data_IF_430691807864
#
_entry.id   IF_430691807864
#
_cell.length_a   1.000
_cell.length_b   1.000
_cell.length_c   1.000
_cell.angle_alpha   90.00
_cell.angle_beta   90.00
_cell.angle_gamma   90.00
#
_symmetry.space_group_name_H-M   'P 1'
#
loop_
_entity.id
_entity.type
_entity.pdbx_description
1 polymer ?
#
# COMPACT_ATOMS: atom_id res chain seq x y z
N UNK A 1 -15.60 15.76 -0.83
CA UNK A 1 -16.15 15.10 -1.56
C UNK A 1 -16.50 14.02 -0.54
N UNK A 2 -16.95 14.90 0.91
CA UNK A 2 -16.91 13.55 1.77
C UNK A 2 -18.42 13.95 2.71
N UNK A 3 -19.43 13.87 2.17
CA UNK A 3 -20.75 14.09 2.38
C UNK A 3 -21.55 12.70 2.09
N UNK A 4 -21.03 11.13 2.11
CA UNK A 4 -21.58 10.07 2.44
C UNK A 4 -21.07 9.06 3.20
N UNK A 5 -21.83 8.78 4.34
CA UNK A 5 -22.09 8.10 5.51
C UNK A 5 -22.65 8.93 6.46
N UNK A 6 -23.67 9.25 7.14
CA UNK A 6 -24.19 9.76 8.13
C UNK A 6 -25.49 8.81 7.99
N UNK A 7 -24.85 8.00 8.51
CA UNK A 7 -25.04 6.67 9.50
C UNK A 7 -25.20 6.61 11.17
N UNK A 8 -26.18 6.73 11.85
CA UNK A 8 -25.63 6.63 12.98
C UNK A 8 -24.35 5.95 13.86
N UNK A 9 -23.44 5.73 14.21
CA UNK A 9 -22.74 5.24 14.68
C UNK A 9 -23.31 4.56 16.05
N UNK A 10 -22.91 3.14 15.89
CA UNK A 10 -23.14 1.93 17.48
C UNK A 10 -21.35 2.50 18.18
N UNK A 11 -20.95 3.64 18.51
CA UNK A 11 -20.01 3.52 19.73
C UNK A 11 -20.57 3.99 20.74
N UNK A 12 -19.95 3.19 21.68
CA UNK A 12 -19.98 3.01 23.17
C UNK A 12 -19.35 4.71 23.57
N UNK A 13 -19.72 5.13 24.66
CA UNK A 13 -19.83 6.34 25.24
C UNK A 13 -18.38 7.20 25.79
N UNK A 14 -17.90 5.74 26.40
CA UNK A 14 -15.76 5.58 26.29
C UNK A 14 -15.32 5.26 24.68
N UNK A 15 -15.71 4.68 23.96
CA UNK A 15 -15.53 4.90 22.77
C UNK A 15 -15.33 6.11 21.78
N UNK A 16 -16.20 6.76 21.87
CA UNK A 16 -16.91 8.40 21.95
C UNK A 16 -15.67 8.79 22.63
N UNK A 17 -15.05 8.91 23.35
CA UNK A 17 -14.29 10.11 24.49
C UNK A 17 -12.60 9.40 23.95
N UNK A 18 -12.55 8.25 23.73
CA UNK A 18 -11.32 7.89 23.23
C UNK A 18 -11.02 8.74 21.78
N UNK A 19 -12.10 8.32 21.28
CA UNK A 19 -12.48 9.10 19.84
C UNK A 19 -12.10 10.62 19.39
N UNK A 20 -12.50 10.70 20.88
CA UNK A 20 -12.52 12.67 21.12
C UNK A 20 -11.13 13.02 21.43
N UNK A 21 -10.40 12.23 21.90
CA UNK A 21 -9.05 12.34 22.58
C UNK A 21 -8.16 12.09 21.39
N UNK A 22 -7.96 10.96 20.46
CA UNK A 22 -7.43 10.81 19.34
C UNK A 22 -7.71 11.63 18.33
N UNK A 23 -9.24 12.67 18.15
CA UNK A 23 -9.05 14.36 17.41
C UNK A 23 -8.29 14.96 17.90
N UNK A 24 -8.26 15.12 18.96
CA UNK A 24 -7.78 16.16 19.83
C UNK A 24 -6.23 16.45 19.45
N UNK A 25 -5.52 14.88 19.74
CA UNK A 25 -4.03 14.51 19.90
C UNK A 25 -3.79 15.01 18.37
N UNK A 26 -4.72 14.47 17.28
CA UNK A 26 -4.28 15.21 15.65
C UNK A 26 -4.36 16.68 15.54
N UNK A 27 -4.73 17.32 16.44
CA UNK A 27 -4.48 18.57 16.08
C UNK A 27 -3.10 19.17 16.89
N UNK A 28 -2.66 18.50 18.06
CA UNK A 28 -1.51 19.11 18.73
C UNK A 28 0.27 17.98 18.30
N UNK A 29 0.36 18.71 16.95
CA UNK A 29 1.54 18.32 16.29
C UNK A 29 2.98 18.32 17.02
N UNK A 30 3.94 18.29 17.16
CA UNK A 30 5.25 18.02 17.71
C UNK A 30 5.61 17.13 18.81
N UNK A 31 5.26 17.35 20.25
CA UNK A 31 5.62 16.65 20.94
C UNK A 31 5.29 15.55 21.53
N UNK A 32 4.69 14.49 20.51
CA UNK A 32 3.59 13.64 21.04
C UNK A 32 4.31 12.36 20.75
N UNK A 33 5.05 11.74 20.04
CA UNK A 33 5.44 10.54 19.21
C UNK A 33 5.55 9.68 20.28
N UNK A 34 5.87 9.33 21.62
CA UNK A 34 6.19 8.68 22.67
C UNK A 34 4.94 8.46 23.10
N UNK A 35 3.75 9.87 23.69
CA UNK A 35 2.47 9.47 24.48
C UNK A 35 1.76 9.18 22.98
N UNK A 36 1.59 9.41 21.78
CA UNK A 36 0.38 8.80 20.45
C UNK A 36 1.02 7.49 20.94
N UNK A 37 2.03 6.82 20.76
CA UNK A 37 2.73 5.16 20.58
C UNK A 37 2.13 5.14 21.98
N UNK A 38 2.36 4.89 23.37
CA UNK A 38 1.75 4.85 24.32
C UNK A 38 0.20 5.33 24.14
N UNK A 39 -0.65 6.06 23.86
CA UNK A 39 -2.13 6.02 23.97
C UNK A 39 -2.80 4.79 22.52
N UNK A 40 -2.43 4.62 21.27
CA UNK A 40 -2.63 3.55 20.80
C UNK A 40 -2.02 2.08 21.75
N UNK A 41 -1.02 2.15 22.39
CA UNK A 41 -0.48 0.74 22.48
C UNK A 41 -1.66 0.69 24.15
N UNK A 42 -1.93 1.65 24.50
CA UNK A 42 -3.24 1.74 25.92
C UNK A 42 -4.60 1.52 25.15
N UNK A 43 -4.60 1.80 23.68
CA UNK A 43 -6.03 1.78 23.10
C UNK A 43 -6.31 0.25 22.37
N UNK A 44 -5.15 0.01 21.93
CA UNK A 44 -4.71 -1.72 21.71
C UNK A 44 -4.99 -2.26 22.72
N UNK A 45 -4.59 -1.71 23.59
CA UNK A 45 -4.45 -3.01 25.18
C UNK A 45 -6.07 -2.68 25.81
N UNK A 46 -6.59 -1.60 25.96
CA UNK A 46 -7.84 -1.39 26.30
C UNK A 46 -8.49 -2.50 25.20
N UNK A 47 -8.98 -2.32 24.24
CA UNK A 47 -9.72 -3.20 23.09
C UNK A 47 -9.37 -4.60 22.77
N UNK A 48 -8.03 -5.21 23.72
CA UNK A 48 -7.48 -6.82 23.77
C UNK A 48 -8.18 -6.96 25.09
N UNK A 49 -8.11 -6.17 25.93
CA UNK A 49 -8.95 -6.72 27.12
C UNK A 49 -10.14 -6.39 27.39
N UNK A 50 -10.70 -5.35 26.58
CA UNK A 50 -12.29 -5.39 25.89
C UNK A 50 -12.61 -6.46 25.84
N UNK A 51 -12.46 -6.39 24.92
CA UNK A 51 -12.66 -8.66 23.73
C UNK A 51 -12.48 -9.52 24.27
N UNK A 52 -11.47 -9.78 25.40
CA UNK A 52 -10.84 -11.17 26.28
C UNK A 52 -12.02 -10.89 27.31
N UNK A 53 -12.50 -9.77 27.90
CA UNK A 53 -13.15 -10.05 29.08
C UNK A 53 -14.45 -9.98 28.46
N UNK A 54 -15.29 -9.43 27.50
CA UNK A 54 -16.32 -10.18 26.63
C UNK A 54 -16.39 -11.62 26.29
N UNK A 55 -15.07 -12.31 26.45
CA UNK A 55 -15.38 -13.67 26.08
C UNK A 55 -14.92 -13.75 24.45
N UNK A 56 -15.25 -12.55 23.87
CA UNK A 56 -14.84 -12.78 22.49
C UNK A 56 -12.92 -13.43 22.26
N UNK A 57 -13.11 -14.97 21.46
CA UNK A 57 -11.84 -15.21 20.65
C UNK A 57 -10.99 -14.20 19.62
N UNK A 58 -9.76 -14.96 19.75
CA UNK A 58 -8.70 -14.29 19.02
C UNK A 58 -8.54 -13.74 17.91
N UNK A 59 -10.03 -14.05 16.94
CA UNK A 59 -10.30 -13.91 15.73
C UNK A 59 -11.46 -12.20 16.30
N UNK A 60 -11.81 -12.45 17.12
CA UNK A 60 -12.70 -11.39 17.55
C UNK A 60 -11.60 -10.07 17.39
N UNK A 61 -10.83 -9.93 18.07
CA UNK A 61 -9.76 -9.11 18.27
C UNK A 61 -9.00 -8.99 17.07
N UNK A 62 -8.64 -9.83 15.95
CA UNK A 62 -8.27 -9.94 14.85
C UNK A 62 -9.34 -8.89 14.12
N UNK A 63 -10.09 -9.09 13.93
CA UNK A 63 -11.56 -8.53 12.73
C UNK A 63 -11.77 -7.06 13.19
N UNK A 64 -11.28 -6.71 14.72
CA UNK A 64 -11.54 -5.11 15.29
C UNK A 64 -9.99 -4.39 14.75
N UNK A 65 -8.90 -5.30 15.19
CA UNK A 65 -7.76 -4.65 14.42
C UNK A 65 -7.81 -4.07 12.96
N UNK A 66 -8.19 -5.31 11.87
CA UNK A 66 -8.59 -5.09 11.03
C UNK A 66 -9.60 -3.93 10.20
N UNK A 67 -10.49 -4.07 10.95
CA UNK A 67 -11.82 -3.39 10.57
C UNK A 67 -11.04 -1.52 10.94
N UNK A 68 -10.81 -1.43 11.80
CA UNK A 68 -10.12 -0.25 12.88
C UNK A 68 -9.52 0.61 12.05
N UNK A 69 -8.21 -0.59 11.22
CA UNK A 69 -6.94 0.23 10.85
C UNK A 69 -5.64 0.50 12.36
N UNK A 70 -6.22 -0.26 13.16
CA UNK A 70 -5.23 -0.10 14.07
C UNK A 70 -3.45 -0.17 14.77
N UNK A 71 -3.22 -0.96 13.65
CA UNK A 71 -2.19 -0.82 13.17
C UNK A 71 -1.49 0.46 12.16
N UNK A 72 -2.26 1.17 11.72
CA UNK A 72 -2.00 2.49 11.01
C UNK A 72 -0.93 3.47 11.83
N UNK A 73 -0.65 3.24 12.97
CA UNK A 73 0.19 4.30 13.50
C UNK A 73 1.96 4.02 13.75
N UNK A 74 1.89 3.58 12.47
CA UNK A 74 3.29 3.21 12.73
C UNK A 74 4.71 4.12 12.84
N UNK A 75 5.84 3.80 13.06
CA UNK A 75 6.52 4.76 13.31
C UNK A 75 7.53 4.55 11.55
N UNK A 76 7.01 4.78 10.98
CA UNK A 76 7.56 4.57 9.52
C UNK A 76 8.80 5.31 9.05
N UNK A 77 8.36 6.56 9.60
CA UNK A 77 9.36 8.02 8.97
C UNK A 77 10.57 7.46 9.87
N UNK A 78 10.60 7.56 11.03
CA UNK A 78 11.85 7.03 12.17
C UNK A 78 12.57 5.44 11.79
N UNK A 79 11.77 4.74 11.67
CA UNK A 79 12.20 3.18 11.32
C UNK A 79 13.33 3.69 9.75
N UNK A 80 12.58 4.30 9.14
CA UNK A 80 13.46 4.10 7.55
C UNK A 80 14.39 5.22 7.71
N UNK A 81 14.48 6.08 8.72
CA UNK A 81 15.82 7.23 8.78
C UNK A 81 16.32 6.81 9.60
N UNK A 82 16.36 5.37 10.52
CA UNK A 82 17.22 4.74 11.27
C UNK A 82 18.23 3.57 10.40
N UNK A 83 17.51 3.09 9.28
CA UNK A 83 17.33 2.02 8.19
C UNK A 83 18.53 2.50 7.46
N UNK A 84 18.59 4.03 7.21
CA UNK A 84 19.31 5.03 6.06
C UNK A 84 20.50 5.14 6.56
N UNK A 85 20.78 5.48 7.58
CA UNK A 85 21.69 5.99 8.93
C UNK A 85 22.54 4.49 9.23
N UNK A 86 21.99 3.83 9.37
CA UNK A 86 22.68 2.43 9.57
C UNK A 86 23.70 1.61 8.58
N UNK A 87 23.51 2.00 7.00
CA UNK A 87 24.05 1.55 6.05
C UNK A 87 24.02 0.28 5.87
N UNK A 88 22.76 -0.50 6.24
CA UNK A 88 22.02 -2.03 6.54
C UNK A 88 21.12 -1.84 5.41
N UNK A 89 21.50 -2.15 3.96
CA UNK A 89 20.68 -2.54 2.81
C UNK A 89 19.34 -3.89 3.19
N UNK A 90 19.77 -4.45 4.34
CA UNK A 90 18.71 -5.50 4.30
C UNK A 90 17.44 -4.99 5.34
N UNK A 91 18.02 -3.85 6.27
CA UNK A 91 17.27 -3.21 7.27
C UNK A 91 16.35 -2.50 6.61
N UNK A 92 17.01 -1.60 5.34
CA UNK A 92 16.23 -0.79 4.93
C UNK A 92 15.16 -1.70 3.61
N UNK A 93 15.29 -3.17 4.05
CA UNK A 93 14.07 -3.52 2.87
C UNK A 93 13.44 -3.84 3.78
N UNK A 94 13.43 -4.43 5.11
CA UNK A 94 12.41 -4.66 6.00
C UNK A 94 11.58 -3.89 6.51
N UNK A 95 11.93 -2.04 6.15
CA UNK A 95 11.33 -1.16 6.61
C UNK A 95 10.43 -0.96 5.36
N UNK A 96 10.59 -1.23 4.01
CA UNK A 96 10.22 -1.31 2.69
C UNK A 96 8.77 -2.11 3.25
N UNK A 97 9.40 -3.61 3.08
CA UNK A 97 8.52 -4.83 3.13
C UNK A 97 7.51 -4.56 4.86
N UNK A 98 7.62 -3.87 6.12
CA UNK A 98 6.82 -3.92 6.93
C UNK A 98 5.63 -3.15 6.88
N UNK A 99 6.11 -1.71 6.22
CA UNK A 99 5.07 -0.85 5.40
C UNK A 99 4.06 -1.20 4.69
N UNK A 100 4.96 -1.83 3.61
CA UNK A 100 3.94 -2.80 2.68
C UNK A 100 2.78 -3.64 3.16
N UNK A 101 3.35 -4.15 3.63
CA UNK A 101 2.41 -5.31 4.68
C UNK A 101 1.05 -5.00 5.63
N UNK A 102 1.78 -3.47 6.30
CA UNK A 102 0.47 -2.56 6.89
C UNK A 102 -0.48 -1.92 5.91
N UNK A 103 0.00 -1.46 4.63
CA UNK A 103 -1.08 -1.14 3.96
C UNK A 103 -1.71 -2.17 2.86
N UNK A 104 -1.20 -3.26 3.05
CA UNK A 104 -2.31 -4.43 2.33
C UNK A 104 -3.20 -5.08 3.36
N UNK A 105 -2.92 -4.93 4.79
CA UNK A 105 -4.26 -5.84 5.69
C UNK A 105 -5.74 -5.47 5.18
N UNK A 106 -6.31 -6.34 5.09
CA UNK A 106 -7.41 -6.35 4.56
C UNK A 106 -8.45 -5.84 5.55
N UNK A 107 -9.85 -4.84 4.81
CA UNK A 107 -10.89 -4.32 5.68
C UNK A 107 -11.19 -3.23 5.47
N UNK A 108 -10.35 -2.10 4.95
CA UNK A 108 -10.52 -1.28 4.58
C UNK A 108 -11.57 -0.44 3.30
N UNK A 109 -12.49 -0.26 3.61
CA UNK A 109 -13.37 -0.05 2.47
C UNK A 109 -12.96 0.85 1.05
N UNK A 110 -13.02 0.60 0.17
CA UNK A 110 -12.20 1.41 -1.05
C UNK A 110 -13.60 1.73 -1.78
N UNK A 111 -13.75 3.20 -2.23
CA UNK A 111 -14.59 3.32 -3.74
C UNK A 111 -14.33 2.75 -4.78
N UNK A 112 -12.94 2.09 -5.06
CA UNK A 112 -12.28 2.03 -5.94
C UNK A 112 -12.50 0.10 -6.39
N UNK A 113 -12.12 -0.37 -7.39
CA UNK A 113 -11.65 -1.37 -7.68
C UNK A 113 -10.24 -1.53 -6.87
N UNK A 114 -9.77 -2.94 -7.68
CA UNK A 114 -8.46 -3.36 -7.09
C UNK A 114 -7.35 -2.49 -8.04
N UNK A 115 -7.73 -1.43 -8.13
CA UNK A 115 -6.45 -0.37 -8.45
C UNK A 115 -6.32 0.26 -7.80
N UNK A 116 -6.98 -0.02 -6.47
CA UNK A 116 -7.07 0.01 -5.06
C UNK A 116 -5.39 0.29 -4.51
N UNK A 117 -5.28 -1.11 -4.85
CA UNK A 117 -3.47 -1.87 -4.58
C UNK A 117 -2.70 -1.09 -5.11
N UNK A 118 -2.57 -0.58 -6.21
CA UNK A 118 -1.47 0.11 -7.09
C UNK A 118 -0.26 0.30 -6.62
N UNK A 119 -0.28 1.43 -5.22
CA UNK A 119 0.56 1.82 -4.76
C UNK A 119 1.43 0.38 -4.13
N UNK A 120 0.70 0.01 -2.98
CA UNK A 120 1.38 -1.01 -2.04
C UNK A 120 2.49 -2.24 -2.64
N UNK A 121 1.39 -2.60 -4.54
CA UNK A 121 2.00 -3.46 -4.88
C UNK A 121 3.62 -3.00 -5.58
N UNK A 122 3.43 -1.80 -5.82
CA UNK A 122 4.96 -1.51 -6.11
C UNK A 122 6.05 -1.16 -5.07
N UNK A 123 5.34 -0.91 -4.00
CA UNK A 123 6.34 -0.62 -2.66
C UNK A 123 6.75 -2.42 -2.79
N UNK A 124 5.71 -3.56 -2.70
CA UNK A 124 6.08 -5.17 -2.89
C UNK A 124 6.83 -5.61 -3.93
N UNK A 125 6.66 -5.45 -4.88
CA UNK A 125 8.24 -5.51 -6.02
C UNK A 125 9.36 -4.64 -5.35
N UNK A 126 9.25 -3.65 -4.98
CA UNK A 126 10.82 -2.95 -4.38
C UNK A 126 10.97 -3.64 -3.66
N UNK A 127 10.66 -4.74 -2.47
CA UNK A 127 11.27 -5.28 -1.31
C UNK A 127 11.13 -7.04 -1.90
N UNK A 128 11.02 -6.54 -3.23
CA UNK A 128 11.10 -8.47 -3.26
C UNK A 128 9.72 -9.61 -2.87
N UNK A 129 8.85 -9.05 -2.29
CA UNK A 129 7.92 -10.05 -2.54
C UNK A 129 6.95 -9.60 -3.49
N UNK A 130 6.94 -10.46 -4.28
CA UNK A 130 6.34 -10.81 -5.35
C UNK A 130 5.35 -11.76 -5.66
N UNK A 131 5.36 -12.29 -4.17
CA UNK A 131 3.93 -13.09 -4.57
C UNK A 131 2.58 -12.20 -3.88
N UNK A 132 2.62 -11.55 -3.20
CA UNK A 132 1.82 -10.57 -3.10
C UNK A 132 1.55 -9.58 -4.27
N UNK A 133 2.11 -9.56 -5.29
CA UNK A 133 1.65 -9.30 -6.97
C UNK A 133 0.50 -9.90 -7.21
N UNK A 134 0.63 -11.32 -7.20
CA UNK A 134 -0.56 -12.62 -7.80
C UNK A 134 -1.96 -12.43 -6.37
N UNK A 135 -1.07 -12.46 -5.31
CA UNK A 135 -2.38 -12.68 -4.50
C UNK A 135 -3.06 -11.14 -4.65
N UNK A 136 -2.77 -9.79 -4.77
CA UNK A 136 -3.68 -8.89 -4.42
C UNK A 136 -4.32 -8.55 -6.04
N UNK A 137 -3.73 -8.96 -7.04
CA UNK A 137 -4.13 -8.49 -8.60
C UNK A 137 -3.90 -10.04 -9.21
N UNK A 138 -4.89 -11.17 -8.92
CA UNK A 138 -4.96 -12.04 -9.70
C UNK A 138 -5.19 -11.96 -11.01
N UNK A 139 -4.88 -12.92 -11.87
CA UNK A 139 -5.03 -12.42 -13.62
C UNK A 139 -6.75 -12.67 -13.81
N UNK A 140 -7.51 -13.70 -12.70
CA UNK A 140 -8.81 -13.61 -13.60
C UNK A 140 -9.65 -12.00 -12.96
N UNK A 141 -8.95 -11.20 -12.18
CA UNK A 141 -9.64 -10.17 -11.73
C UNK A 141 -9.66 -8.84 -13.27
N UNK A 142 -9.07 -9.32 -14.09
CA UNK A 142 -8.91 -8.09 -15.28
C UNK A 142 -8.76 -6.97 -15.26
N UNK A 143 -8.86 -6.54 -16.37
CA UNK A 143 -8.34 -4.55 -16.07
C UNK A 143 -9.24 -3.95 -15.48
N UNK A 144 -8.86 -2.99 -14.32
CA UNK A 144 -9.42 -2.00 -13.49
C UNK A 144 -10.21 -0.58 -14.44
N UNK A 145 -11.37 -0.87 -14.37
CA UNK A 145 -12.17 0.31 -14.43
C UNK A 145 -12.87 1.23 -13.78
N UNK A 146 -12.33 1.04 -12.49
CA UNK A 146 -13.28 2.00 -11.54
C UNK A 146 -12.09 2.45 -10.77
N UNK A 147 -11.66 3.90 -10.42
CA UNK A 147 -10.75 4.39 -9.45
C UNK A 147 -10.45 5.54 -9.82
N UNK A 148 -9.23 6.00 -8.99
CA UNK A 148 -8.58 7.40 -9.67
C UNK A 148 -7.46 7.07 -11.20
N UNK A 149 -7.82 7.48 -11.83
CA UNK A 149 -7.04 7.49 -13.31
C UNK A 149 -5.28 7.00 -12.85
N UNK A 150 -5.20 7.41 -12.34
CA UNK A 150 -3.68 7.02 -12.31
C UNK A 150 -3.58 5.47 -11.82
N UNK A 151 -4.47 5.21 -10.68
CA UNK A 151 -4.18 4.08 -9.89
C UNK A 151 -4.39 2.99 -11.36
N UNK A 152 -6.01 3.09 -11.85
CA UNK A 152 -6.65 2.38 -13.35
C UNK A 152 -5.27 2.38 -14.35
N UNK A 153 -4.16 3.18 -14.38
CA UNK A 153 -3.27 3.37 -15.87
C UNK A 153 -2.01 2.20 -15.11
N UNK A 154 -1.78 2.60 -13.99
CA UNK A 154 -0.58 1.62 -13.36
C UNK A 154 -0.73 0.26 -13.25
N UNK A 155 -2.44 -0.22 -12.53
CA UNK A 155 -2.82 -1.20 -12.27
C UNK A 155 -3.23 -2.23 -13.17
N UNK A 156 -3.25 -1.20 -14.61
CA UNK A 156 -3.61 -2.20 -16.01
C UNK A 156 -2.24 -2.56 -16.73
N UNK A 157 -1.12 -1.52 -16.62
CA UNK A 157 -0.31 -1.49 -16.75
C UNK A 157 0.66 -2.60 -16.66
N UNK A 158 0.88 -2.64 -14.85
CA UNK A 158 1.81 -3.50 -14.43
C UNK A 158 1.03 -4.93 -14.17
N UNK A 159 -0.73 -5.19 -14.32
CA UNK A 159 -1.12 -6.77 -14.76
C UNK A 159 -0.41 -7.28 -16.68
N UNK A 160 -0.97 -6.34 -17.59
CA UNK A 160 -0.72 -6.47 -18.35
C UNK A 160 0.75 -7.04 -18.57
N UNK A 161 1.93 -6.22 -17.99
CA UNK A 161 3.53 -6.95 -17.85
C UNK A 161 3.65 -7.99 -17.17
N UNK A 162 3.08 -7.99 -15.75
CA UNK A 162 3.37 -9.13 -15.35
C UNK A 162 2.95 -10.32 -15.81
N UNK A 163 1.96 -10.65 -15.95
CA UNK A 163 1.27 -11.81 -16.56
C UNK A 163 1.83 -11.94 -18.50
N UNK A 164 2.41 -10.87 -18.93
CA UNK A 164 2.84 -11.13 -20.27
C UNK A 164 1.70 -11.10 -21.25
N UNK A 165 0.67 -10.42 -20.66
CA UNK A 165 -0.88 -10.80 -21.04
C UNK A 165 -0.82 -9.86 -22.28
N UNK A 166 -0.98 -9.76 -23.53
CA UNK A 166 -0.93 -9.37 -24.94
C UNK A 166 -2.31 -8.61 -24.73
N UNK A 167 -3.20 -9.06 -24.76
CA UNK A 167 -4.57 -8.52 -24.86
C UNK A 167 -4.96 -7.72 -23.79
N UNK A 168 -4.55 -7.84 -22.61
CA UNK A 168 -4.73 -6.78 -21.75
C UNK A 168 -3.98 -5.73 -21.63
N UNK A 169 -2.55 -5.70 -22.76
CA UNK A 169 -1.54 -4.73 -23.03
C UNK A 169 -1.80 -3.79 -24.50
N UNK A 170 -2.45 -4.75 -25.53
CA UNK A 170 -3.29 -3.84 -26.25
C UNK A 170 -4.46 -3.42 -25.66
N UNK A 171 -5.14 -3.05 -24.78
CA UNK A 171 -6.17 -2.24 -24.26
C UNK A 171 -5.73 -1.32 -23.36
N UNK A 172 -4.66 -1.92 -22.76
CA UNK A 172 -4.18 -0.18 -21.47
C UNK A 172 -3.39 0.15 -21.81
N UNK A 173 -2.36 -0.35 -22.91
CA UNK A 173 -1.27 0.79 -23.63
C UNK A 173 -1.80 1.79 -24.11
N UNK A 174 -2.29 1.95 -24.95
CA UNK A 174 -3.05 3.46 -25.73
C UNK A 174 -3.38 4.56 -24.42
N UNK A 175 -4.27 3.88 -23.69
CA UNK A 175 -5.01 4.71 -22.67
C UNK A 175 -3.78 4.96 -21.59
N UNK A 176 -3.00 4.26 -21.36
CA UNK A 176 -2.08 4.94 -20.26
C UNK A 176 -0.82 5.79 -21.15
N UNK A 177 -0.59 5.62 -22.17
CA UNK A 177 -0.04 6.40 -22.90
C UNK A 177 -0.83 8.22 -23.17
N UNK A 178 -2.30 8.33 -23.41
CA UNK A 178 -3.46 9.38 -23.34
C UNK A 178 -3.13 9.90 -22.07
N UNK A 179 -2.99 8.78 -20.92
CA UNK A 179 -2.96 9.62 -19.64
C UNK A 179 -1.75 10.31 -19.31
N UNK A 180 -0.48 10.04 -20.06
CA UNK A 180 0.98 10.44 -19.90
C UNK A 180 0.90 12.03 -20.02
N UNK A 181 -0.40 12.63 -21.24
CA UNK A 181 0.07 13.71 -22.30
C UNK A 181 -1.38 14.32 -21.52
N UNK A 182 -1.66 14.22 -19.96
CA UNK A 182 -2.77 15.00 -19.10
C UNK A 182 -1.97 16.01 -18.45
N UNK A 183 -2.98 16.66 -17.88
CA UNK A 183 -2.17 17.43 -16.63
C UNK A 183 -2.34 17.31 -15.20
N UNK A 184 -2.14 15.51 -15.34
CA UNK A 184 -1.96 15.14 -14.17
C UNK A 184 -0.72 15.89 -13.49
N UNK A 185 -0.65 15.12 -11.91
CA UNK A 185 0.98 15.13 -11.17
C UNK A 185 1.97 14.92 -12.18
N UNK A 186 3.16 15.63 -12.16
CA UNK A 186 3.92 15.01 -13.04
C UNK A 186 4.74 13.73 -12.05
N UNK A 187 4.93 13.28 -11.21
CA UNK A 187 5.70 12.01 -10.92
C UNK A 187 4.29 11.05 -10.74
N UNK A 188 2.96 11.35 -11.21
CA UNK A 188 1.77 9.95 -11.11
C UNK A 188 1.92 9.49 -13.02
N UNK A 189 2.36 10.84 -13.72
CA UNK A 189 2.45 10.55 -15.39
C UNK A 189 4.17 9.43 -15.43
N UNK A 190 4.98 10.21 -14.70
CA UNK A 190 6.32 9.42 -14.74
C UNK A 190 5.97 7.79 -14.65
N UNK A 191 5.82 7.48 -13.30
CA UNK A 191 5.30 6.29 -13.15
C UNK A 191 4.59 5.25 -14.82
N UNK A 192 3.71 6.16 -14.79
CA UNK A 192 2.75 5.76 -16.21
C UNK A 192 4.18 5.65 -17.57
N UNK A 193 4.20 6.60 -17.50
CA UNK A 193 5.37 6.69 -18.87
C UNK A 193 6.34 4.92 -18.92
N UNK A 194 6.91 5.50 -17.69
CA UNK A 194 8.24 4.36 -17.54
C UNK A 194 7.07 3.02 -17.86
N UNK A 195 5.89 2.58 -17.36
CA UNK A 195 5.43 1.40 -17.45
C UNK A 195 5.09 1.33 -19.12
N UNK A 196 4.79 2.14 -20.19
CA UNK A 196 4.69 2.33 -21.03
C UNK A 196 5.89 2.21 -21.69
N UNK A 197 7.36 2.75 -21.32
CA UNK A 197 8.28 2.50 -22.14
C UNK A 197 9.07 1.47 -22.24
N UNK A 198 8.76 0.85 -20.83
CA UNK A 198 9.01 -0.79 -20.27
C UNK A 198 8.42 -2.05 -21.53
N UNK A 199 6.94 -1.66 -21.66
CA UNK A 199 6.37 -2.64 -22.87
C UNK A 199 6.78 -2.53 -24.13
N UNK A 200 7.55 -1.46 -24.52
CA UNK A 200 8.27 -1.18 -25.95
C UNK A 200 9.83 -1.60 -25.86
N UNK A 201 10.63 -1.62 -24.25
CA UNK A 201 12.09 -2.32 -24.14
C UNK A 201 12.40 -0.62 -24.79
N UNK A 202 12.19 0.45 -24.38
CA UNK A 202 12.97 1.65 -24.42
C UNK A 202 12.97 2.50 -23.54
N UNK A 203 14.74 2.28 -23.20
CA UNK A 203 15.51 2.16 -22.02
C UNK A 203 15.83 3.14 -21.83
N UNK A 204 15.65 4.37 -22.84
CA UNK A 204 16.06 5.77 -22.81
C UNK A 204 14.94 6.76 -22.10
N UNK A 205 13.55 6.25 -22.74
CA UNK A 205 12.48 6.80 -21.97
C UNK A 205 12.04 6.37 -20.59
N UNK A 206 12.08 4.70 -20.32
CA UNK A 206 12.47 4.63 -18.70
C UNK A 206 13.17 4.82 -17.64
N UNK A 207 14.85 5.52 -18.46
CA UNK A 207 15.75 6.55 -17.15
C UNK A 207 14.90 7.54 -17.23
N UNK A 208 14.38 7.83 -18.35
CA UNK A 208 13.99 9.93 -18.15
C UNK A 208 12.74 9.68 -17.51
N UNK A 209 12.14 8.43 -17.32
CA UNK A 209 10.53 8.67 -16.48
C UNK A 209 11.19 8.45 -14.92
N UNK A 210 12.16 7.69 -14.78
CA UNK A 210 12.60 7.25 -13.45
C UNK A 210 13.28 8.77 -12.86
N UNK A 211 14.27 9.40 -13.60
CA UNK A 211 14.85 10.74 -13.17
C UNK A 211 13.26 11.58 -12.98
N UNK A 212 12.23 11.71 -13.79
CA UNK A 212 11.36 12.61 -13.78
C UNK A 212 10.62 12.16 -12.51
N UNK A 213 10.30 10.50 -12.40
CA UNK A 213 9.58 10.43 -11.11
C UNK A 213 10.47 11.00 -9.54
N UNK A 214 11.64 10.37 -9.51
CA UNK A 214 12.54 10.90 -8.81
C UNK A 214 12.49 12.51 -8.15
N UNK A 215 12.72 13.66 -9.74
CA UNK A 215 12.81 14.71 -9.28
C UNK A 215 11.59 15.49 -8.79
N UNK A 216 10.00 14.99 -8.98
CA UNK A 216 9.12 15.58 -8.73
C UNK A 216 8.56 14.75 -7.63
N UNK A 217 8.77 13.48 -7.25
CA UNK A 217 8.56 13.23 -6.27
C UNK A 217 8.51 13.70 -4.54
N UNK A 218 7.01 14.11 -4.68
CA UNK A 218 6.68 14.55 -3.66
C UNK A 218 5.58 13.85 -2.61
N UNK A 219 6.05 12.79 -1.87
CA UNK A 219 4.94 12.35 -1.31
C UNK A 219 4.16 13.56 -0.09
N UNK A 220 2.73 13.48 -0.19
CA UNK A 220 2.22 15.12 0.30
C UNK A 220 3.33 15.58 1.37
N UNK A 221 3.12 16.96 1.71
CA UNK A 221 3.22 17.48 2.87
C UNK A 221 2.06 17.10 3.51
N UNK A 222 1.75 16.03 4.11
CA UNK A 222 0.91 15.40 4.84
C UNK A 222 0.24 16.70 5.96
N UNK A 223 -0.57 16.95 6.19
CA UNK A 223 -1.30 18.07 6.82
C UNK A 223 -0.61 17.53 8.52
N UNK A 224 -0.58 16.41 8.70
CA UNK A 224 0.20 15.99 9.88
C UNK A 224 1.47 15.77 10.36
N UNK A 225 2.30 16.36 9.75
CA UNK A 225 4.19 16.02 9.89
C UNK A 225 4.87 17.56 9.95
N UNK A 226 5.32 17.30 11.31
CA UNK A 226 5.68 18.67 11.80
C UNK A 226 7.86 18.39 11.33
N UNK A 227 7.57 17.24 10.50
CA UNK A 227 9.31 16.64 10.39
C UNK A 227 9.43 17.61 8.96
N UNK A 228 10.63 18.61 8.57
CA UNK A 228 10.58 19.41 7.83
C UNK A 228 12.11 19.01 6.73
N UNK A 229 12.43 18.00 7.15
CA UNK A 229 13.79 17.79 6.88
C UNK A 229 13.77 16.12 6.57
N UNK A 230 13.25 15.21 7.27
CA UNK A 230 13.21 13.35 6.45
C UNK A 230 13.05 12.97 5.25
N UNK A 231 14.14 13.18 4.43
CA UNK A 231 13.74 13.02 3.02
C UNK A 231 12.88 11.59 2.28
N UNK A 232 11.71 11.68 1.84
CA UNK A 232 11.10 10.46 1.21
C UNK A 232 11.72 9.84 0.46
N UNK A 233 12.03 8.55 0.73
CA UNK A 233 12.71 7.57 -0.26
C UNK A 233 11.58 7.18 -1.14
N UNK A 234 11.86 7.01 -2.62
CA UNK A 234 11.04 7.43 -3.45
C UNK A 234 10.75 5.51 -3.94
N UNK A 235 10.37 4.61 -3.08
CA UNK A 235 10.53 3.55 -2.61
C UNK A 235 9.87 2.68 -4.23
N UNK A 236 8.53 3.83 -5.08
CA UNK A 236 8.04 3.79 -6.24
C UNK A 236 8.86 3.38 -7.39
N UNK A 237 10.26 4.36 -7.18
CA UNK A 237 11.06 3.98 -8.21
C UNK A 237 12.05 2.62 -8.53
N UNK A 238 12.17 1.99 -7.16
CA UNK A 238 12.85 0.70 -6.82
C UNK A 238 11.79 -0.65 -7.30
N UNK A 239 10.27 -0.33 -7.07
CA UNK A 239 9.92 -0.98 -7.43
C UNK A 239 9.44 -1.19 -9.43
N UNK A 240 9.84 -0.06 -9.58
CA UNK A 240 9.82 0.19 -11.32
C UNK A 240 10.93 -0.60 -11.90
N UNK A 241 12.02 -0.06 -11.14
CA UNK A 241 13.38 -0.28 -11.46
C UNK A 241 13.69 -2.10 -11.50
N UNK A 242 12.70 -2.84 -10.19
CA UNK A 242 12.92 -4.22 -9.95
C UNK A 242 11.75 -4.85 -10.91
N UNK A 243 10.60 -4.53 -11.38
CA UNK A 243 9.39 -4.98 -12.09
C UNK A 243 10.19 -5.13 -13.48
N UNK A 244 11.28 -3.94 -14.62
CA UNK A 244 12.23 -3.89 -15.38
C UNK A 244 12.93 -5.55 -15.49
N UNK A 245 14.00 -5.52 -14.48
CA UNK A 245 14.64 -6.47 -14.33
C UNK A 245 14.41 -7.96 -13.89
N UNK A 246 12.73 -7.75 -13.69
CA UNK A 246 12.24 -8.97 -13.28
C UNK A 246 11.72 -9.57 -14.92
N UNK A 247 11.13 -8.71 -15.75
CA UNK A 247 10.22 -9.06 -16.95
C UNK A 247 11.33 -8.54 -18.15
N UNK A 248 12.54 -8.06 -18.21
CA UNK A 248 13.24 -8.02 -18.67
C UNK A 248 15.14 -8.15 -18.53
N UNK A 249 15.20 -9.19 -17.57
CA UNK A 249 16.66 -9.36 -16.97
C UNK A 249 18.12 -8.60 -17.86
N UNK A 250 18.13 -8.59 -19.17
CA UNK A 250 19.17 -7.94 -19.79
C UNK A 250 19.25 -6.37 -20.05
N UNK A 251 17.72 -5.68 -19.80
CA UNK A 251 17.90 -4.44 -19.88
C UNK A 251 18.75 -3.66 -18.81
N UNK A 252 19.61 -2.81 -19.13
CA UNK A 252 20.42 -1.91 -17.89
C UNK A 252 20.06 -0.55 -18.12
N UNK A 253 19.34 0.00 -16.91
CA UNK A 253 18.71 1.32 -16.83
C UNK A 253 19.69 1.97 -15.95
N UNK A 254 20.16 3.33 -16.55
CA UNK A 254 20.70 4.29 -15.03
C UNK A 254 20.18 4.72 -14.24
N UNK A 255 20.45 4.51 -12.78
CA UNK A 255 19.71 5.20 -11.56
C UNK A 255 19.75 6.48 -11.84
N UNK A 256 18.84 7.19 -11.21
CA UNK A 256 17.85 8.61 -11.36
C UNK A 256 19.43 9.01 -10.06
N UNK A 257 19.47 10.29 -10.70
CA UNK A 257 20.61 11.06 -9.70
C UNK A 257 19.55 12.03 -8.98
N UNK A 258 19.24 11.46 -7.84
CA UNK A 258 18.08 12.32 -6.66
C UNK A 258 18.36 11.91 -5.07
N UNK A 259 18.39 12.42 -4.36
CA UNK A 259 18.67 12.36 -3.24
C UNK A 259 17.47 11.35 -2.61
N UNK A 260 16.42 11.18 -2.74
CA UNK A 260 15.56 9.91 -2.29
C UNK A 260 15.58 8.54 -3.14
N UNK A 261 16.78 8.82 -3.95
CA UNK A 261 17.19 7.25 -4.40
C UNK A 261 18.28 7.26 -4.22
N UNK A 262 18.96 5.94 -3.43
CA UNK A 262 19.58 5.02 -2.82
C UNK A 262 20.62 4.12 -3.56
N UNK A 263 21.43 4.65 -4.27
CA UNK A 263 21.86 3.61 -5.36
C UNK A 263 22.68 2.37 -4.96
N UNK A 264 23.57 2.03 -3.12
CA UNK A 264 23.74 1.34 -3.23
C UNK A 264 22.53 0.08 -3.08
N UNK A 265 21.39 0.69 -2.48
CA UNK A 265 19.95 0.09 -2.09
C UNK A 265 19.60 -0.84 -3.66
N UNK A 266 20.05 -0.08 -4.45
CA UNK A 266 19.18 -0.78 -5.82
C UNK A 266 20.16 -1.52 -6.95
N UNK A 267 21.60 -1.76 -6.12
CA UNK A 267 22.59 -2.47 -6.46
C UNK A 267 22.13 -3.63 -5.59
N UNK A 268 22.00 -3.44 -4.12
CA UNK A 268 22.17 -4.67 -3.06
C UNK A 268 21.18 -5.38 -3.89
N UNK A 269 19.83 -4.79 -3.91
CA UNK A 269 18.12 -5.21 -4.27
C UNK A 269 18.81 -6.25 -5.81
N UNK A 270 19.39 -6.11 -6.85
CA UNK A 270 19.64 -6.77 -8.08
C UNK A 270 20.54 -7.88 -7.57
N UNK A 271 21.54 -7.81 -6.94
CA UNK A 271 21.78 -8.81 -6.52
C UNK A 271 21.82 -9.94 -5.59
N UNK A 272 20.40 -9.34 -4.64
CA UNK A 272 19.96 -9.92 -3.64
C UNK A 272 18.72 -10.62 -4.10
N UNK A 273 18.29 -11.32 -5.34
CA UNK A 273 17.12 -11.34 -5.78
C UNK A 273 16.32 -11.73 -5.36
N UNK A 274 16.21 -12.90 -4.07
CA UNK A 274 15.58 -13.10 -3.13
C UNK A 274 15.69 -13.03 -1.72
N UNK A 275 15.05 -11.54 -1.47
CA UNK A 275 16.57 -10.92 -0.34
C UNK A 275 15.15 -11.62 0.85
N UNK A 276 15.57 -11.87 2.01
CA UNK A 276 14.97 -12.48 3.43
C UNK A 276 14.22 -11.40 3.38
N UNK A 277 12.23 -11.86 3.61
CA UNK A 277 11.78 -10.92 3.85
C UNK A 277 11.32 -10.66 5.43
N UNK A 278 11.26 -9.82 6.38
CA UNK A 278 10.95 -9.76 7.49
C UNK A 278 10.38 -9.00 8.44
N UNK A 279 10.25 -8.64 9.52
CA UNK A 279 9.82 -7.33 10.08
C UNK A 279 10.63 -6.47 10.74
N UNK A 280 11.04 -5.52 10.65
CA UNK A 280 11.71 -4.51 10.72
C UNK A 280 11.80 -4.09 12.41
N UNK A 281 10.59 -4.06 12.94
CA UNK A 281 9.90 -4.32 14.13
C UNK A 281 9.08 -5.32 14.36
N UNK A 282 9.33 -5.96 15.98
CA UNK A 282 8.38 -7.38 15.84
C UNK A 282 7.88 -6.53 17.32
N UNK A 283 6.58 -7.03 17.65
CA UNK A 283 5.55 -7.02 18.84
C UNK A 283 6.55 -7.86 19.30
N UNK A 284 6.09 -7.45 20.71
CA UNK A 284 6.21 -8.61 22.41
C UNK A 284 5.63 -9.60 22.21
N UNK A 285 5.79 -10.65 22.99
CA UNK A 285 4.89 -11.65 22.83
C UNK A 285 3.47 -11.66 23.18
N UNK A 286 2.87 -10.59 23.98
CA UNK A 286 1.53 -9.72 24.19
C UNK A 286 0.87 -9.35 23.03
N UNK A 287 1.72 -8.47 21.84
CA UNK A 287 1.44 -8.45 20.86
C UNK A 287 1.63 -9.20 19.77
N UNK A 288 1.94 -10.36 19.82
CA UNK A 288 2.57 -11.71 18.95
C UNK A 288 1.51 -11.64 17.65
N UNK A 289 0.23 -11.57 18.05
CA UNK A 289 -0.81 -11.90 17.10
C UNK A 289 -0.51 -10.46 15.45
N UNK A 290 -0.04 -9.52 15.84
CA UNK A 290 0.86 -8.04 15.08
C UNK A 290 1.31 -8.90 14.26
N UNK A 291 2.72 -9.85 14.97
CA UNK A 291 3.71 -9.90 13.77
C UNK A 291 2.77 -11.10 12.86
N UNK A 292 2.27 -11.80 13.86
CA UNK A 292 1.46 -13.05 12.55
C UNK A 292 0.65 -12.29 11.63
N UNK A 293 -0.06 -11.29 11.85
CA UNK A 293 -1.12 -10.95 11.21
C UNK A 293 0.25 -10.18 9.92
N UNK A 294 1.36 -9.34 9.72
CA UNK A 294 2.03 -8.96 9.31
C UNK A 294 2.71 -9.76 8.39
N UNK A 295 3.16 -11.02 8.98
CA UNK A 295 4.14 -12.30 8.33
C UNK A 295 3.26 -12.69 7.20
N UNK A 296 1.73 -13.15 8.15
CA UNK A 296 1.09 -14.19 7.20
C UNK A 296 0.84 -14.05 5.68
N UNK A 297 0.56 -14.88 4.48
CA UNK A 297 0.19 -14.68 3.43
C UNK A 297 -0.91 -13.41 3.11
N UNK A 298 -0.54 -12.08 1.90
CA UNK A 298 -1.52 -11.27 2.00
C UNK A 298 -2.93 -11.91 1.58
N UNK A 299 -4.02 -11.05 2.14
CA UNK A 299 -5.19 -11.46 1.63
C UNK A 299 -5.33 -11.41 -0.48
N UNK A 300 -6.26 -12.42 -0.74
CA UNK A 300 -6.46 -12.68 -1.98
C UNK A 300 -7.25 -11.15 -2.55
N UNK A 301 -7.11 -10.80 -3.71
CA UNK A 301 -7.71 -9.67 -4.03
C UNK A 301 -9.00 -10.41 -4.44
N UNK A 302 -10.06 -9.26 -4.02
CA UNK A 302 -11.94 -10.02 -4.05
C UNK A 302 -12.54 -8.24 -4.61
N UNK A 303 -13.32 -8.17 -5.69
CA UNK A 303 -13.84 -7.49 -6.31
C UNK A 303 -15.59 -7.53 -6.21
N UNK A 304 -16.32 -6.74 -5.81
CA UNK A 304 -17.80 -7.20 -5.84
C UNK A 304 -18.35 -5.97 -6.41
N UNK A 305 -19.76 -6.46 -6.44
CA UNK A 305 -20.89 -4.98 -6.99
C UNK A 305 -21.94 -4.94 -6.04
N UNK A 306 -21.62 -4.69 -4.78
CA UNK A 306 -22.14 -4.30 -3.67
C UNK A 306 -24.05 -3.88 -3.60
N UNK A 307 -23.77 -2.87 -4.44
CA UNK A 307 -24.79 -2.27 -5.28
C UNK A 307 -25.51 -2.56 -6.65
N UNK A 308 -25.40 -4.09 -6.76
CA UNK A 308 -26.14 -4.40 -8.32
C UNK A 308 -27.97 -4.68 -8.06
N UNK A 309 -28.76 -4.10 -8.52
CA UNK A 309 -29.84 -4.31 -8.26
C UNK A 309 -30.39 -3.11 -7.11
N UNK A 310 -29.74 -3.03 -6.16
CA UNK A 310 -30.33 -2.12 -5.26
C UNK A 310 -30.85 -0.83 -5.49
N UNK A 311 -32.22 -0.57 -5.48
CA UNK A 311 -32.85 0.66 -6.02
C UNK A 311 -32.81 1.53 -4.81
N UNK A 312 -32.01 1.45 -4.16
CA UNK A 312 -31.87 2.73 -2.90
C UNK A 312 -30.73 3.69 -3.73
N UNK A 313 -29.79 3.45 -4.41
CA UNK A 313 -28.40 3.60 -5.49
C UNK A 313 -28.88 4.27 -6.52
N UNK A 314 -28.16 5.18 -7.44
CA UNK A 314 -28.17 5.73 -9.17
C UNK A 314 -27.80 4.45 -9.81
N UNK A 315 -28.21 3.69 -10.78
CA UNK A 315 -28.05 3.10 -12.11
C UNK A 315 -26.27 2.68 -12.29
N UNK A 316 -25.60 4.32 -12.17
CA UNK A 316 -24.25 4.46 -12.07
C UNK A 316 -23.55 3.55 -11.13
N UNK A 317 -24.01 3.59 -9.88
CA UNK A 317 -23.15 3.04 -8.61
C UNK A 317 -23.47 1.65 -8.73
N UNK A 318 -25.11 1.35 -9.01
CA UNK A 318 -25.32 -0.43 -8.99
C UNK A 318 -24.26 -0.98 -9.75
N UNK A 319 -23.87 -1.02 -10.95
CA UNK A 319 -23.10 -1.65 -11.48
C UNK A 319 -21.55 -1.10 -11.37
N UNK A 320 -20.81 -1.24 -10.29
CA UNK A 320 -19.70 -0.67 -10.11
C UNK A 320 -19.20 -1.68 -9.57
N UNK A 321 -17.89 -1.85 -10.13
CA UNK A 321 -17.01 -2.94 -9.27
C UNK A 321 -16.07 -2.06 -8.06
N UNK A 322 -16.35 -2.88 -6.90
CA UNK A 322 -15.55 -2.25 -6.00
C UNK A 322 -14.81 -3.12 -5.06
N UNK A 323 -13.57 -3.14 -4.66
CA UNK A 323 -13.23 -4.06 -3.32
C UNK A 323 -13.77 -4.37 -2.66
N UNK A 324 -13.82 -6.19 -2.45
CA UNK A 324 -14.57 -6.66 -1.09
C UNK A 324 -13.69 -6.72 -0.13
N UNK A 325 -13.86 -5.86 0.47
CA UNK A 325 -12.52 -5.66 1.82
C UNK A 325 -13.08 -6.96 2.90
N UNK A 326 -14.64 -6.96 2.79
CA UNK A 326 -14.72 -8.02 3.90
C UNK A 326 -14.91 -9.25 3.16
N UNK A 327 -15.36 -9.77 2.01
CA UNK A 327 -14.82 -11.01 1.49
C UNK A 327 -13.02 -11.67 2.31
N UNK A 328 -12.35 -10.35 1.43
CA UNK A 328 -10.89 -10.47 1.80
C UNK A 328 -10.63 -10.74 3.57
N UNK A 329 -11.06 -10.10 3.74
CA UNK A 329 -10.46 -10.08 5.42
C UNK A 329 -11.09 -11.66 5.95
N UNK A 330 -12.20 -11.70 5.24
CA UNK A 330 -13.22 -12.58 6.12
C UNK A 330 -12.20 -14.53 5.84
N UNK A 331 -11.72 -14.42 4.23
CA UNK A 331 -10.63 -15.13 4.30
C UNK A 331 -9.40 -15.37 4.54
N UNK A 332 -9.11 -13.79 4.64
CA UNK A 332 -7.31 -13.81 5.39
C UNK A 332 -7.48 -14.65 6.75
N UNK A 333 -8.81 -13.92 7.84
CA UNK A 333 -8.94 -14.71 9.03
C UNK A 333 -8.88 -16.31 8.88
N UNK A 334 -9.85 -16.90 7.88
CA UNK A 334 -9.81 -17.74 7.61
C UNK A 334 -8.28 -18.65 7.53
N UNK A 335 -7.62 -18.15 6.63
CA UNK A 335 -6.43 -18.71 6.26
C UNK A 335 -5.26 -18.50 7.45
N UNK A 336 -5.58 -17.79 8.55
CA UNK A 336 -4.94 -17.98 10.47
C UNK A 336 -4.82 -19.26 10.65
N UNK A 337 -6.11 -19.38 10.25
CA UNK A 337 -6.29 -20.94 11.23
C UNK A 337 -6.13 -22.41 10.72
N UNK A 338 -5.77 -22.56 9.30
CA UNK A 338 -4.96 -23.44 8.80
C UNK A 338 -3.33 -23.63 8.94
#
# INVERSE_FOLDING_TARGET
MLQIFSKKSKYTAEEKELLQEIRMLDKLGGALLSKKSKIVEKHCKFLFDEVISKGGGRNELINIVLKYELLSMNSYGDWLTQAIDSHDMQSLNDVIFQEERYSLLPGGPSGFDHCWFAWPILDAIACGDYETFERRLPHELGLSKNGYPFYIHVTNMLMALWYQDEAMLHDALPRAEKFTTTKHIIWERAIVSFLCALSRHDILAMETALQTLCDHYNRRKSSRETHKEKETLCVNAYGLLMLAYRIAPEIKIKYPDSKNFIKEFADWRIQNKEPELKLYHTYPPEGDIFNKLLMAPVAIGRISQPYLNDKDYEKRIQNVWLVDGERMRDEFIRSLQS
#
